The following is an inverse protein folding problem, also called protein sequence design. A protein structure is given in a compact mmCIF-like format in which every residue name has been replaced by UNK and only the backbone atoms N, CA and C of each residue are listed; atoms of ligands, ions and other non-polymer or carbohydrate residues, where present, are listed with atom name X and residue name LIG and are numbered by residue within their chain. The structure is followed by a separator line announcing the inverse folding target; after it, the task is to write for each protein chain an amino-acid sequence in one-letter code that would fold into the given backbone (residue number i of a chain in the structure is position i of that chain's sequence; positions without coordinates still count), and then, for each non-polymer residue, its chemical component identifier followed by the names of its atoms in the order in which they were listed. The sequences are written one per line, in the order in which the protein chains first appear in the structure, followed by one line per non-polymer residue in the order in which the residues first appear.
data_IF_169204870113
#
_entry.id   IF_169204870113
#
_cell.length_a   1.000
_cell.length_b   1.000
_cell.length_c   1.000
_cell.angle_alpha   90.00
_cell.angle_beta   90.00
_cell.angle_gamma   90.00
#
_symmetry.space_group_name_H-M   'P 1'
#
loop_
_entity.id
_entity.type
_entity.pdbx_description
1 polymer ?
#
# COMPACT_ATOMS: atom_id res chain seq x y z
N UNK A 1 9.34 7.94 20.78
CA UNK A 1 8.50 7.53 19.64
C UNK A 1 8.78 8.01 18.17
N UNK A 2 9.78 8.79 17.95
CA UNK A 2 9.34 9.99 16.60
C UNK A 2 9.91 9.08 15.74
N UNK A 3 11.10 8.47 15.89
CA UNK A 3 12.18 7.76 15.63
C UNK A 3 12.13 6.56 14.98
N UNK A 4 11.03 5.38 15.93
CA UNK A 4 10.01 4.58 15.39
C UNK A 4 9.11 4.31 14.13
N UNK A 5 8.11 5.38 14.15
CA UNK A 5 7.26 5.91 13.61
C UNK A 5 8.23 6.30 11.99
N UNK A 6 9.48 6.83 12.35
CA UNK A 6 10.22 7.51 11.04
C UNK A 6 10.63 6.12 10.48
N UNK A 7 11.10 5.07 11.20
CA UNK A 7 11.59 4.13 10.37
C UNK A 7 10.51 2.90 9.85
N UNK A 8 9.54 2.51 10.44
CA UNK A 8 7.95 2.59 10.10
C UNK A 8 7.68 3.10 8.67
N UNK A 9 7.56 4.27 8.45
CA UNK A 9 7.14 5.17 7.31
C UNK A 9 8.53 5.27 6.62
N UNK A 10 9.52 4.71 6.79
CA UNK A 10 10.53 4.42 5.47
C UNK A 10 10.21 3.12 4.30
N UNK A 11 10.54 3.51 3.25
CA UNK A 11 10.43 3.09 1.85
C UNK A 11 11.33 1.81 2.54
N UNK A 12 12.22 1.94 3.02
CA UNK A 12 13.08 0.48 3.16
C UNK A 12 12.63 -0.50 4.68
N UNK A 13 11.53 -0.32 4.93
CA UNK A 13 10.52 -1.08 6.08
C UNK A 13 9.46 -1.60 4.76
N UNK A 14 8.92 -2.67 4.99
CA UNK A 14 8.10 -3.74 4.40
C UNK A 14 6.64 -2.72 4.64
N UNK A 15 6.14 -1.98 6.26
CA UNK A 15 5.70 -1.36 6.59
C UNK A 15 5.42 0.03 5.80
N UNK A 16 6.65 0.61 5.50
CA UNK A 16 6.11 1.95 5.01
C UNK A 16 5.98 1.44 3.52
N UNK A 17 6.55 0.45 2.52
CA UNK A 17 5.91 0.07 1.68
C UNK A 17 4.55 -0.06 1.28
N UNK A 18 4.18 -1.08 2.48
CA UNK A 18 2.69 -1.31 2.18
C UNK A 18 1.52 0.17 2.29
N UNK A 19 2.20 0.96 3.26
CA UNK A 19 1.37 2.20 3.69
C UNK A 19 1.82 3.35 2.65
N UNK A 20 2.80 2.84 1.40
CA UNK A 20 3.30 3.76 0.61
C UNK A 20 1.77 3.21 -0.57
N UNK A 21 2.00 1.62 -0.57
CA UNK A 21 1.39 0.93 -1.38
C UNK A 21 -0.59 1.57 -1.65
N UNK A 22 -1.38 1.34 -0.28
CA UNK A 22 -2.33 2.43 0.35
C UNK A 22 -2.57 3.82 -0.57
N UNK A 23 -1.71 4.71 0.13
CA UNK A 23 -1.77 6.10 -0.41
C UNK A 23 -1.58 5.76 -2.22
N UNK A 24 -0.81 5.08 -3.01
CA UNK A 24 -1.50 4.48 -4.22
C UNK A 24 -2.80 4.59 -4.94
N UNK A 25 -3.05 3.07 -4.47
CA UNK A 25 -4.13 2.49 -4.35
C UNK A 25 -5.60 3.76 -4.29
N UNK A 26 -5.31 4.56 -2.87
CA UNK A 26 -6.67 5.90 -2.93
C UNK A 26 -7.00 6.58 -4.16
N UNK A 27 -5.87 6.72 -4.60
CA UNK A 27 -5.93 7.10 -6.01
C UNK A 27 -6.04 6.34 -7.48
N UNK A 28 -5.91 5.36 -6.93
CA UNK A 28 -5.94 3.96 -8.01
C UNK A 28 -4.89 4.08 -8.31
N UNK A 29 -3.99 2.68 -8.59
CA UNK A 29 -3.15 2.04 -9.39
C UNK A 29 -3.12 0.76 -9.83
N UNK A 30 -2.40 0.45 -10.51
CA UNK A 30 -1.83 -0.79 -11.37
C UNK A 30 -1.04 -1.87 -10.38
N UNK A 31 -0.97 -3.10 -10.57
CA UNK A 31 0.49 -3.73 -9.80
C UNK A 31 1.73 -3.33 -10.88
N UNK A 32 1.63 -3.07 -12.01
CA UNK A 32 2.90 -2.45 -12.75
C UNK A 32 3.33 -1.06 -12.06
N UNK A 33 2.19 -0.24 -12.39
CA UNK A 33 2.84 1.00 -11.30
C UNK A 33 2.82 0.79 -10.19
N UNK A 34 2.24 -0.08 -8.82
CA UNK A 34 2.88 -0.22 -7.66
C UNK A 34 4.49 -0.70 -7.93
N UNK A 35 4.53 -1.68 -7.93
CA UNK A 35 6.16 -2.40 -8.32
C UNK A 35 7.28 -1.19 -8.81
N UNK A 36 6.86 -0.59 -10.28
CA UNK A 36 8.23 0.40 -10.47
C UNK A 36 8.14 1.56 -9.38
N UNK A 37 6.99 1.82 -8.62
CA UNK A 37 6.77 2.98 -7.49
C UNK A 37 8.00 2.64 -6.23
N UNK A 38 7.38 1.28 -5.65
CA UNK A 38 8.30 0.66 -4.81
C UNK A 38 9.48 -0.13 -4.96
N UNK A 39 9.99 -0.15 -6.26
CA UNK A 39 11.40 -0.87 -6.81
C UNK A 39 11.25 -2.44 -6.44
N UNK A 40 10.02 -3.16 -6.43
CA UNK A 40 9.81 -4.58 -6.08
C UNK A 40 9.11 -5.30 -7.39
N UNK A 41 9.14 -6.50 -6.97
CA UNK A 41 8.73 -7.69 -8.34
C UNK A 41 7.41 -7.45 -7.74
N UNK A 42 6.66 -7.81 -9.26
CA UNK A 42 5.08 -8.46 -9.15
C UNK A 42 4.84 -9.46 -8.15
N UNK A 43 5.67 -10.11 -7.63
CA UNK A 43 5.24 -11.44 -6.81
C UNK A 43 5.25 -10.83 -5.28
N UNK A 44 6.03 -9.89 -4.86
CA UNK A 44 6.39 -8.39 -3.82
C UNK A 44 5.26 -7.79 -3.15
N UNK A 45 4.77 -7.32 -4.62
CA UNK A 45 3.50 -6.43 -4.53
C UNK A 45 1.75 -7.28 -4.47
N UNK A 46 2.02 -9.01 -4.84
CA UNK A 46 0.80 -9.29 -4.25
C UNK A 46 1.19 -9.76 -2.69
N UNK A 47 2.04 -9.90 -2.40
CA UNK A 47 2.73 -9.96 -1.12
C UNK A 47 2.07 -9.03 0.13
N UNK A 48 1.96 -7.76 -0.34
CA UNK A 48 1.82 -6.82 0.10
C UNK A 48 0.16 -6.48 0.31
N UNK A 49 -0.68 -7.01 -1.08
CA UNK A 49 -1.51 -6.77 -1.44
C UNK A 49 -2.52 -8.11 0.17
N UNK A 50 -1.94 -9.28 -0.29
CA UNK A 50 -2.36 -10.16 0.55
C UNK A 50 -2.13 -9.78 2.75
N UNK A 51 -1.37 -9.45 2.54
CA UNK A 51 -1.45 -9.05 4.31
C UNK A 51 -1.95 -7.60 4.58
N UNK A 52 -2.54 -6.34 3.12
CA UNK A 52 -3.79 -5.63 3.51
C UNK A 52 -4.89 -6.16 3.82
N UNK A 53 -5.35 -7.04 2.69
CA UNK A 53 -6.21 -8.16 3.18
C UNK A 53 -6.92 -9.30 4.05
N UNK A 54 -5.36 -9.27 5.06
CA UNK A 54 -5.52 -10.31 5.86
C UNK A 54 -5.88 -9.21 7.37
N UNK A 55 -5.12 -7.95 6.98
CA UNK A 55 -5.34 -7.06 8.15
C UNK A 55 -6.91 -6.33 8.07
N UNK A 56 -7.77 -6.93 6.92
CA UNK A 56 -8.91 -6.40 7.08
C UNK A 56 -9.18 -4.80 6.04
N UNK A 57 -8.15 -4.61 5.14
CA UNK A 57 -8.34 -3.15 4.43
C UNK A 57 -9.31 -3.99 3.41
N UNK A 58 -10.05 -3.04 3.41
CA UNK A 58 -11.33 -2.93 1.67
C UNK A 58 -10.56 -2.70 0.73
N UNK A 59 -10.18 -3.40 -0.20
CA UNK A 59 -9.53 -3.36 -1.87
C UNK A 59 -10.27 -3.71 -2.23
N UNK A 60 -10.70 -3.11 -3.75
CA UNK A 60 -11.17 -3.39 -4.55
C UNK A 60 -10.53 -3.45 -5.83
N UNK A 61 -10.90 -3.99 -7.44
CA UNK A 61 -10.26 -4.30 -8.20
C UNK A 61 -11.21 -3.29 -9.49
N UNK A 62 -10.70 -2.24 -9.95
CA UNK A 62 -11.34 -1.18 -11.09
C UNK A 62 -11.15 -1.74 -12.05
N UNK A 63 -11.21 -2.35 -12.95
CA UNK A 63 -10.62 -2.59 -14.06
C UNK A 63 -9.14 -3.44 -14.35
N UNK A 64 -8.38 -2.36 -14.40
CA UNK A 64 -6.69 -3.08 -13.81
C UNK A 64 -6.33 -1.61 -13.02
N UNK A 65 -7.04 -1.25 -11.86
CA UNK A 65 -6.26 -0.43 -10.77
C UNK A 65 -7.27 -1.19 -9.44
N UNK A 66 -6.15 -1.32 -8.93
CA UNK A 66 -6.86 -1.66 -7.68
C UNK A 66 -6.64 -0.12 -6.91
N UNK A 67 -7.70 -0.48 -5.97
CA UNK A 67 -8.45 0.99 -5.15
C UNK A 67 -8.01 0.43 -3.36
N UNK A 68 -8.25 1.32 -2.58
CA UNK A 68 -8.65 1.29 -1.25
C UNK A 68 -9.76 2.50 -0.78
N UNK A 69 -10.79 2.26 0.22
CA UNK A 69 -12.09 2.69 0.43
C UNK A 69 -11.14 3.96 1.14
N UNK A 70 -11.74 5.70 0.84
CA UNK A 70 -11.29 6.74 1.05
C UNK A 70 -11.51 7.00 2.93
N UNK A 71 -12.35 5.83 3.07
CA UNK A 71 -12.63 6.06 4.89
C UNK A 71 -11.19 5.54 5.55
N UNK A 72 -10.33 4.19 5.04
CA UNK A 72 -9.72 3.67 5.44
C UNK A 72 -8.44 4.60 5.41
N UNK A 73 -8.11 5.16 4.33
CA UNK A 73 -6.92 6.09 4.05
C UNK A 73 -7.20 7.57 4.97
N UNK A 74 -8.86 8.17 5.03
CA UNK A 74 -8.50 8.98 6.04
C UNK A 74 -8.38 8.47 7.64
N UNK A 75 -8.14 7.46 8.06
CA UNK A 75 -7.85 6.69 9.59
C UNK A 75 -7.00 6.28 9.32
N UNK A 76 -5.77 6.30 8.50
CA UNK A 76 -4.38 6.06 8.71
C UNK A 76 -4.10 7.45 8.13
N UNK A 77 -4.15 8.62 8.39
CA UNK A 77 -3.71 9.89 8.40
C UNK A 77 -2.52 9.78 6.82
N UNK A 78 -2.78 8.99 5.91
CA UNK A 78 -2.00 8.91 4.59
C UNK A 78 -2.29 9.43 3.62
#
# INVERSE_FOLDING_TARGET
AVSLCNRLESDRSIYGRQLKMLQMMEKGASLAEIGRKLRCSRRTVFRYLNALEEAGIPITLEGTVYRVDQNVSRMLKV
#
